data_IF_000001854472
#
_entry.id   IF_000001854472
#
_cell.length_a   1.000
_cell.length_b   1.000
_cell.length_c   1.000
_cell.angle_alpha   90.00
_cell.angle_beta   90.00
_cell.angle_gamma   90.00
#
_symmetry.space_group_name_H-M   'P 1'
#
loop_
_entity.id
_entity.type
_entity.pdbx_description
1 polymer ?
#
# COMPACT_ATOMS: atom_id res chain seq x y z
N UNK A 1 -7.08 -5.20 15.88
CA UNK A 1 -6.50 -6.37 15.92
C UNK A 1 -6.30 -6.93 17.40
N UNK A 2 -5.42 -6.48 17.41
CA UNK A 2 -4.15 -7.52 18.53
C UNK A 2 -4.97 -7.56 20.43
N UNK A 3 -5.97 -6.52 20.66
CA UNK A 3 -6.85 -6.84 21.63
C UNK A 3 -7.29 -8.09 21.78
N UNK A 4 -8.31 -8.16 20.96
CA UNK A 4 -9.47 -9.82 20.29
C UNK A 4 -8.22 -10.92 20.22
N UNK A 5 -6.63 -10.91 20.05
CA UNK A 5 -6.09 -12.06 19.82
C UNK A 5 -5.81 -12.19 21.47
N UNK A 6 -5.01 -10.93 22.51
CA UNK A 6 -4.72 -10.95 24.19
C UNK A 6 -6.33 -12.06 24.20
N UNK A 7 -7.28 -11.71 24.15
CA UNK A 7 -8.67 -12.24 24.55
C UNK A 7 -8.56 -13.88 24.64
N UNK A 8 -8.24 -14.03 23.28
CA UNK A 8 -8.88 -15.53 22.34
C UNK A 8 -7.18 -16.01 23.09
N UNK A 9 -6.10 -15.82 23.38
CA UNK A 9 -4.99 -16.37 24.04
C UNK A 9 -5.28 -16.67 25.42
N UNK A 10 -6.04 -15.57 26.08
CA UNK A 10 -6.47 -15.62 27.25
C UNK A 10 -7.77 -17.03 27.98
N UNK A 11 -8.60 -17.47 26.76
CA UNK A 11 -8.89 -17.77 26.86
C UNK A 11 -8.67 -19.76 27.41
N UNK A 12 -7.71 -19.52 26.89
CA UNK A 12 -6.59 -20.79 26.42
C UNK A 12 -5.72 -20.96 27.77
N UNK A 13 -5.96 -19.86 28.72
CA UNK A 13 -5.12 -20.07 30.18
C UNK A 13 -3.58 -19.05 30.00
N UNK A 14 -3.70 -18.61 28.84
CA UNK A 14 -2.41 -17.89 28.07
C UNK A 14 -2.40 -16.37 28.35
N UNK A 15 -2.02 -15.78 29.22
CA UNK A 15 -1.75 -14.24 29.35
C UNK A 15 -1.04 -13.39 28.90
N UNK A 16 -1.30 -12.93 27.95
CA UNK A 16 -0.59 -11.70 26.69
C UNK A 16 -0.85 -10.53 26.91
N UNK A 17 0.37 -9.57 27.33
CA UNK A 17 -0.38 -7.99 26.97
C UNK A 17 -0.33 -7.64 25.60
N UNK A 18 -1.09 -6.80 25.31
CA UNK A 18 -0.84 -6.20 23.90
C UNK A 18 0.29 -5.60 23.64
N UNK A 19 0.70 -5.17 24.18
CA UNK A 19 2.64 -4.51 24.30
C UNK A 19 3.30 -5.18 23.54
N UNK A 20 3.14 -6.65 24.38
CA UNK A 20 3.96 -7.72 23.74
C UNK A 20 3.63 -8.06 22.60
N UNK A 21 2.50 -8.29 22.55
CA UNK A 21 1.85 -8.95 21.17
C UNK A 21 2.16 -7.16 19.73
N UNK A 22 1.83 -5.88 20.25
CA UNK A 22 2.66 -4.87 19.52
C UNK A 22 3.96 -5.18 18.78
N UNK A 23 4.66 -5.50 19.73
CA UNK A 23 6.69 -5.54 19.87
C UNK A 23 6.39 -6.84 18.90
N UNK A 24 6.18 -7.87 18.73
CA UNK A 24 5.94 -8.78 17.46
C UNK A 24 5.86 -8.72 16.37
N UNK A 25 4.41 -8.18 16.38
CA UNK A 25 4.12 -7.77 15.11
C UNK A 25 5.40 -6.63 14.56
N UNK A 26 5.97 -5.50 15.52
CA UNK A 26 6.99 -4.77 15.48
C UNK A 26 8.46 -5.19 14.76
N UNK A 27 8.88 -6.65 15.45
CA UNK A 27 9.92 -7.26 15.10
C UNK A 27 9.49 -8.44 13.88
N UNK A 28 8.57 -8.62 13.75
CA UNK A 28 7.92 -9.47 12.28
C UNK A 28 8.03 -8.22 11.18
N UNK A 29 7.73 -7.07 11.43
CA UNK A 29 7.90 -6.34 10.39
C UNK A 29 9.09 -5.73 9.93
N UNK A 30 10.50 -5.91 10.93
CA UNK A 30 10.98 -5.14 10.88
C UNK A 30 12.44 -6.51 9.86
N UNK A 31 11.91 -7.56 9.94
CA UNK A 31 12.77 -8.49 9.57
C UNK A 31 12.19 -9.15 8.18
N UNK A 32 10.71 -8.42 7.61
CA UNK A 32 9.93 -8.43 6.54
C UNK A 32 10.49 -7.35 5.43
N UNK A 33 10.92 -6.23 6.05
CA UNK A 33 11.16 -5.04 5.31
C UNK A 33 11.54 -5.49 4.25
N UNK A 34 13.04 -6.16 4.17
CA UNK A 34 13.67 -5.85 2.79
C UNK A 34 13.37 -7.01 1.73
N UNK A 35 12.63 -7.64 2.11
CA UNK A 35 11.44 -8.96 1.46
C UNK A 35 10.63 -7.75 0.37
N UNK A 36 9.56 -6.86 1.60
CA UNK A 36 8.58 -5.88 1.29
C UNK A 36 9.45 -5.09 -0.41
N UNK A 37 11.37 -4.14 0.11
CA UNK A 37 11.76 -3.25 -0.25
C UNK A 37 11.63 -4.18 -1.60
N UNK A 38 12.53 -5.27 -1.76
CA UNK A 38 13.06 -6.25 -3.23
C UNK A 38 11.70 -6.24 -3.46
N UNK A 39 10.62 -6.55 -3.33
CA UNK A 39 9.05 -6.50 -3.86
C UNK A 39 8.71 -5.36 -4.98
N UNK A 40 8.82 -4.74 -3.64
CA UNK A 40 8.49 -2.95 -4.44
C UNK A 40 9.35 -3.03 -5.69
N UNK A 41 10.46 -3.09 -5.49
CA UNK A 41 11.48 -2.67 -6.48
C UNK A 41 11.79 -3.61 -7.55
N UNK A 42 11.20 -4.91 -7.31
CA UNK A 42 10.57 -6.02 -8.84
C UNK A 42 9.46 -5.20 -9.46
N UNK A 43 8.23 -4.76 -8.71
CA UNK A 43 7.26 -4.15 -9.30
C UNK A 43 7.23 -3.04 -9.62
N UNK A 44 8.41 -2.03 -9.46
CA UNK A 44 8.99 -0.96 -10.36
C UNK A 44 9.41 -1.56 -11.62
N UNK A 45 10.22 -2.63 -11.76
CA UNK A 45 11.26 -2.87 -13.32
C UNK A 45 9.93 -3.35 -13.87
N UNK A 46 8.78 -3.66 -14.08
CA UNK A 46 7.69 -4.01 -15.06
C UNK A 46 7.13 -2.54 -15.65
N UNK A 47 7.19 -3.06 -16.96
CA UNK A 47 6.28 -2.22 -18.09
C UNK A 47 5.15 -1.83 -17.58
N UNK A 48 4.27 -1.87 -16.64
CA UNK A 48 2.99 -1.55 -16.29
C UNK A 48 2.96 -2.17 -14.66
N UNK A 49 2.09 -0.77 -14.04
CA UNK A 49 1.63 -1.01 -12.73
C UNK A 49 0.55 -0.81 -12.57
N UNK A 50 -0.30 -1.47 -11.71
CA UNK A 50 -1.53 -0.55 -11.21
C UNK A 50 -1.82 -0.27 -9.98
N UNK A 51 -2.09 1.17 -9.50
CA UNK A 51 -2.08 1.73 -8.22
C UNK A 51 -3.23 1.85 -7.75
N UNK A 52 -3.02 2.18 -6.57
CA UNK A 52 -4.85 2.30 -5.93
C UNK A 52 -4.70 3.00 -4.17
N UNK A 53 -5.73 3.52 -3.86
CA UNK A 53 -5.08 4.02 -2.57
C UNK A 53 -6.61 3.89 -1.87
N UNK A 54 -6.39 3.59 -0.51
CA UNK A 54 -7.80 2.90 0.25
C UNK A 54 -7.09 3.93 1.45
N UNK A 55 -8.49 4.39 1.86
CA UNK A 55 -8.41 5.08 3.26
C UNK A 55 -8.03 4.41 4.42
N UNK A 56 -7.63 4.50 5.45
CA UNK A 56 -7.60 4.14 6.43
C UNK A 56 -7.18 4.72 7.71
N UNK A 57 -8.38 4.48 8.55
CA UNK A 57 -8.40 5.70 10.21
C UNK A 57 -6.95 5.18 10.99
N UNK A 58 -6.04 6.15 11.06
CA UNK A 58 -5.58 6.13 11.92
C UNK A 58 -5.24 7.10 13.55
N UNK A 59 -5.04 6.52 14.32
CA UNK A 59 -5.03 7.10 15.67
C UNK A 59 -3.98 8.52 15.22
N UNK A 60 -4.39 9.73 16.45
CA UNK A 60 -4.17 10.57 16.52
C UNK A 60 -3.74 11.34 17.59
N UNK A 61 -2.47 10.21 18.62
CA UNK A 61 -2.64 10.55 20.02
C UNK A 61 -2.40 11.90 20.46
N UNK A 62 -3.21 12.83 21.38
CA UNK A 62 -2.92 14.24 21.84
C UNK A 62 -4.32 14.78 21.45
N UNK A 63 -4.97 14.24 19.77
CA UNK A 63 -6.17 14.51 19.49
C UNK A 63 -7.43 13.93 20.14
N UNK A 64 -7.67 12.71 20.44
CA UNK A 64 -8.45 11.97 20.80
C UNK A 64 -9.40 11.58 19.80
N UNK A 65 -8.38 11.39 18.36
CA UNK A 65 -9.12 11.59 17.28
C UNK A 65 -8.90 10.54 15.95
N UNK A 66 -9.60 9.92 15.03
CA UNK A 66 -8.75 9.76 13.87
C UNK A 66 -8.32 10.53 13.19
N UNK A 67 -7.07 10.17 12.40
CA UNK A 67 -6.66 11.05 11.11
C UNK A 67 -6.81 9.87 9.88
N UNK A 68 -7.21 10.50 9.31
CA UNK A 68 -7.23 9.96 7.55
C UNK A 68 -5.66 9.45 7.20
N UNK A 69 -5.48 7.90 7.21
CA UNK A 69 -4.28 8.13 6.67
C UNK A 69 -4.13 7.09 4.84
N UNK A 70 -3.54 7.16 4.07
CA UNK A 70 -3.30 6.67 2.80
C UNK A 70 -2.94 5.01 2.95
N UNK A 71 -3.34 3.78 2.70
CA UNK A 71 -2.44 2.68 2.14
C UNK A 71 -2.50 2.60 0.65
N UNK A 72 -1.56 2.68 -0.31
CA UNK A 72 -1.38 2.45 -1.52
C UNK A 72 -1.33 1.08 -2.13
N UNK A 73 -1.90 0.92 -2.90
CA UNK A 73 -1.38 -0.46 -3.54
C UNK A 73 -0.68 -0.76 -4.65
N UNK A 74 0.53 -0.79 -4.57
CA UNK A 74 1.01 -1.27 -6.14
C UNK A 74 0.99 -2.48 -6.72
N UNK A 75 0.36 -2.99 -7.65
CA UNK A 75 -0.07 -4.16 -8.54
C UNK A 75 0.48 -4.79 -9.33
N UNK A 76 0.86 -5.87 -9.66
CA UNK A 76 1.09 -6.56 -11.16
C UNK A 76 0.62 -7.54 -11.00
N UNK A 77 -0.22 -7.73 -12.23
CA UNK A 77 -0.89 -9.34 -12.75
C UNK A 77 -0.76 -9.43 -14.48
N UNK A 78 -0.17 -10.35 -14.96
CA UNK A 78 0.15 -10.12 -16.35
C UNK A 78 -0.87 -11.61 -16.79
N UNK A 79 -1.10 -12.32 -15.88
CA UNK A 79 -1.65 -13.90 -16.43
C UNK A 79 -3.11 -13.48 -17.38
N UNK A 80 -3.86 -12.99 -16.98
CA UNK A 80 -5.20 -13.01 -18.23
C UNK A 80 -4.27 -12.18 -19.22
N UNK A 81 -2.90 -11.90 -19.13
CA UNK A 81 -2.68 -11.69 -21.02
C UNK A 81 -1.34 -12.65 -21.28
N UNK A 82 -1.08 -13.65 -20.51
CA UNK A 82 -0.34 -14.66 -20.65
C UNK A 82 1.19 -14.28 -20.07
N UNK A 83 1.27 -12.92 -19.70
CA UNK A 83 2.83 -12.73 -18.97
C UNK A 83 3.34 -13.80 -18.22
N UNK A 84 4.24 -13.85 -18.15
CA UNK A 84 5.62 -15.04 -17.59
C UNK A 84 6.05 -14.25 -16.04
N UNK A 85 5.39 -13.05 -15.70
CA UNK A 85 5.81 -12.54 -14.89
C UNK A 85 5.13 -12.54 -13.26
N UNK A 86 5.58 -13.62 -12.42
CA UNK A 86 4.53 -13.97 -11.11
C UNK A 86 3.57 -12.39 -10.29
N UNK A 87 2.69 -12.88 -10.07
CA UNK A 87 1.57 -12.01 -9.60
C UNK A 87 2.42 -11.40 -8.71
N UNK A 88 1.75 -9.95 -8.07
CA UNK A 88 2.60 -9.21 -7.17
C UNK A 88 1.86 -8.19 -6.53
N UNK A 89 1.84 -7.74 -4.99
CA UNK A 89 1.27 -6.49 -4.60
C UNK A 89 2.41 -6.25 -3.62
N UNK A 90 2.78 -4.70 -3.50
CA UNK A 90 3.42 -3.90 -2.12
C UNK A 90 2.33 -2.68 -1.92
N UNK A 91 1.98 -2.64 -0.52
CA UNK A 91 1.61 -1.86 0.36
C UNK A 91 2.66 -0.90 0.81
N UNK A 92 2.45 0.23 0.54
CA UNK A 92 2.78 1.18 1.04
C UNK A 92 2.05 2.16 1.60
N UNK A 93 2.20 2.69 3.20
CA UNK A 93 1.30 3.79 3.79
C UNK A 93 1.90 5.02 3.97
N UNK A 94 0.94 6.33 3.45
CA UNK A 94 1.23 7.67 3.97
C UNK A 94 0.41 8.15 4.56
N UNK A 95 0.54 9.63 5.36
CA UNK A 95 -0.04 9.82 6.79
C UNK A 95 -1.14 10.75 5.78
N UNK A 96 -1.10 10.88 4.87
CA UNK A 96 -1.72 12.18 3.75
C UNK A 96 -2.54 11.03 2.36
N UNK A 97 -3.14 11.66 1.71
CA UNK A 97 -3.49 11.55 -0.09
C UNK A 97 -2.69 12.83 -0.79
N UNK A 98 -1.42 13.24 -0.48
CA UNK A 98 -0.80 14.28 -1.57
C UNK A 98 0.05 13.42 -2.25
N UNK A 99 -0.02 14.34 -3.73
CA UNK A 99 0.84 14.20 -4.98
C UNK A 99 1.92 13.49 -4.63
N UNK A 100 2.56 13.97 -3.44
CA UNK A 100 4.47 14.33 -3.30
C UNK A 100 4.45 12.44 -2.49
N UNK A 101 3.68 11.72 -2.58
CA UNK A 101 3.69 10.43 -1.78
C UNK A 101 3.66 9.20 -3.46
N UNK A 102 2.93 9.29 -4.19
CA UNK A 102 3.37 8.37 -5.27
C UNK A 102 4.72 8.78 -5.99
N UNK A 103 4.74 10.08 -5.96
CA UNK A 103 6.18 10.53 -6.75
C UNK A 103 7.22 10.13 -5.59
N UNK A 104 7.32 10.11 -4.55
CA UNK A 104 8.38 9.15 -3.79
C UNK A 104 8.15 7.68 -3.77
N UNK A 105 7.20 7.10 -3.78
CA UNK A 105 6.92 5.60 -4.06
C UNK A 105 7.31 4.87 -5.02
N UNK A 106 7.51 5.72 -6.40
CA UNK A 106 7.43 5.02 -7.49
C UNK A 106 8.56 6.19 -7.97
N UNK A 107 9.59 6.66 -7.36
CA UNK A 107 10.73 7.37 -7.79
C UNK A 107 11.77 5.90 -8.46
N UNK A 108 11.98 6.96 -9.96
CA UNK A 108 12.55 5.68 -11.03
C UNK A 108 11.70 5.11 -11.68
N UNK A 109 10.62 4.54 -11.58
CA UNK A 109 9.45 3.96 -12.36
C UNK A 109 9.83 4.92 -13.43
N UNK A 110 9.28 3.86 -14.66
CA UNK A 110 9.06 4.20 -16.28
C UNK A 110 8.46 3.13 -16.57
N UNK A 111 6.99 3.70 -17.16
CA UNK A 111 6.00 3.08 -18.02
C UNK A 111 4.71 2.92 -17.55
N UNK A 112 3.90 2.17 -18.00
CA UNK A 112 2.09 2.61 -17.95
C UNK A 112 1.90 2.30 -16.11
N UNK A 113 1.43 3.33 -15.45
CA UNK A 113 0.76 3.61 -14.71
C UNK A 113 -1.20 3.25 -14.56
N UNK A 114 -1.73 2.47 -14.41
CA UNK A 114 -2.92 1.45 -14.55
C UNK A 114 -3.83 2.51 -12.90
N UNK A 115 -4.67 3.65 -13.09
CA UNK A 115 -5.03 4.53 -11.98
C UNK A 115 -6.41 4.81 -11.49
N UNK A 116 -6.86 4.80 -10.46
CA UNK A 116 -8.07 5.11 -10.47
C UNK A 116 -8.25 7.33 -10.68
N UNK A 117 -9.05 7.93 -11.02
CA UNK A 117 -9.36 9.23 -11.55
C UNK A 117 -8.37 10.45 -10.74
N UNK A 118 -8.00 9.82 -9.10
CA UNK A 118 -7.03 11.22 -8.67
C UNK A 118 -6.27 11.99 -9.21
N UNK A 119 -6.34 13.03 -9.18
CA UNK A 119 -5.48 13.99 -9.50
C UNK A 119 -4.18 13.99 -9.62
N UNK A 120 -3.77 13.73 -8.44
CA UNK A 120 -2.37 13.47 -7.86
C UNK A 120 -1.40 12.64 -8.61
N UNK A 121 -1.94 11.60 -9.54
CA UNK A 121 -1.10 11.10 -10.31
C UNK A 121 -0.51 12.04 -11.24
N UNK A 122 -1.36 12.72 -12.13
CA UNK A 122 -1.67 13.64 -12.99
C UNK A 122 -0.10 14.13 -12.66
N UNK A 123 0.32 14.99 -11.90
CA UNK A 123 1.27 15.71 -11.33
C UNK A 123 2.90 14.80 -11.22
N UNK A 124 2.23 13.43 -10.70
CA UNK A 124 3.41 12.10 -11.06
C UNK A 124 3.80 12.22 -12.90
N UNK A 125 2.72 11.81 -13.17
CA UNK A 125 2.93 11.47 -14.78
C UNK A 125 3.98 13.13 -15.19
N UNK A 126 3.50 14.18 -14.85
CA UNK A 126 4.28 15.61 -15.64
C UNK A 126 5.47 15.60 -15.13
N UNK A 127 6.04 14.71 -13.95
CA UNK A 127 7.61 14.62 -13.57
C UNK A 127 8.18 13.25 -13.88
N UNK A 128 7.04 12.59 -14.23
CA UNK A 128 8.28 11.69 -14.25
C UNK A 128 7.86 10.75 -15.90
N UNK A 129 8.60 9.74 -16.30
CA UNK A 129 8.34 8.75 -17.29
C UNK A 129 7.10 7.90 -17.52
N UNK A 130 6.32 8.49 -16.42
CA UNK A 130 5.21 7.69 -16.46
C UNK A 130 4.17 7.67 -17.57
N UNK A 131 3.33 7.10 -18.29
CA UNK A 131 2.38 7.18 -18.78
C UNK A 131 0.75 6.70 -18.06
N UNK A 132 0.22 8.02 -17.87
CA UNK A 132 -1.38 6.82 -16.68
C UNK A 132 -2.18 6.55 -17.79
N UNK A 133 -3.06 5.41 -17.55
CA UNK A 133 -3.78 4.62 -18.13
C UNK A 133 -5.10 4.71 -17.17
N UNK A 134 -6.42 5.17 -17.56
CA UNK A 134 -7.44 5.40 -16.29
C UNK A 134 -8.13 3.73 -16.11
N UNK A 135 -8.49 3.92 -15.04
CA UNK A 135 -8.97 2.11 -14.61
C UNK A 135 -10.88 2.07 -15.32
N UNK A 136 -11.10 1.26 -16.13
CA UNK A 136 -12.68 1.27 -16.64
C UNK A 136 -13.33 1.13 -15.82
N UNK A 137 -13.30 0.26 -14.19
CA UNK A 137 -13.81 -0.09 -12.69
C UNK A 137 -14.08 1.20 -12.59
N UNK A 138 -13.50 1.47 -12.22
CA UNK A 138 -13.46 3.04 -11.41
C UNK A 138 -14.22 3.98 -12.44
N UNK A 139 -13.98 4.27 -13.52
CA UNK A 139 -14.60 4.81 -14.13
C UNK A 139 -16.64 4.71 -13.81
N UNK A 140 -17.05 3.20 -13.42
CA UNK A 140 -18.07 2.38 -13.13
C UNK A 140 -18.89 3.16 -11.24
N UNK A 141 -17.78 3.44 -11.02
CA UNK A 141 -18.32 3.59 -9.16
C UNK A 141 -18.11 5.05 -8.81
N UNK A 142 -18.07 6.01 -9.94
CA UNK A 142 -18.45 7.03 -9.80
C UNK A 142 -17.45 7.89 -8.55
N UNK A 143 -16.29 8.81 -8.64
CA UNK A 143 -15.06 9.20 -8.16
C UNK A 143 -15.34 9.62 -6.79
#
# INVERSE_FOLDING_TARGET
>A
PLYRQAQIYARQGINLDRSTLADWVGRAAWHLRPVHERLLGKLKASPKLFADETTAPVLDPGRGKTKTGQLWAYARDDRPWQGSDPPGVAYVYAPDRKAERPIAHLAGFTGILQVDGYGGYRVLAEKSGVTLAFCWAHVRRRF
#
